data_IF_707670910679
#
_entry.id   IF_707670910679
#
_cell.length_a   1.000
_cell.length_b   1.000
_cell.length_c   1.000
_cell.angle_alpha   90.00
_cell.angle_beta   90.00
_cell.angle_gamma   90.00
#
_symmetry.space_group_name_H-M   'P 1'
#
loop_
_entity.id
_entity.type
_entity.pdbx_description
1 polymer ?
#
# COMPACT_ATOMS: atom_id res chain seq x y z
N UNK A 1 -47.28 -11.02 -22.97
CA UNK A 1 -48.07 -12.52 -23.06
C UNK A 1 -46.80 -13.56 -23.98
N UNK A 2 -45.75 -12.56 -24.41
CA UNK A 2 -44.59 -12.86 -25.13
C UNK A 2 -43.57 -14.15 -24.34
N UNK A 3 -43.42 -14.30 -23.06
CA UNK A 3 -42.63 -14.82 -22.54
C UNK A 3 -42.61 -16.49 -22.34
N UNK A 4 -44.05 -16.51 -22.68
CA UNK A 4 -44.90 -18.14 -22.79
C UNK A 4 -44.90 -18.78 -23.92
N UNK A 5 -44.59 -17.98 -24.88
CA UNK A 5 -44.28 -17.99 -26.22
C UNK A 5 -42.80 -18.46 -26.86
N UNK A 6 -41.98 -18.22 -25.51
CA UNK A 6 -40.73 -17.57 -26.25
C UNK A 6 -40.53 -19.27 -25.59
N UNK A 7 -40.66 -19.24 -24.53
CA UNK A 7 -40.27 -20.58 -23.61
C UNK A 7 -40.79 -21.99 -24.34
N UNK A 8 -41.61 -21.85 -25.01
CA UNK A 8 -42.37 -22.42 -25.47
C UNK A 8 -42.19 -22.96 -26.90
N UNK A 9 -41.35 -22.26 -27.36
CA UNK A 9 -40.41 -22.28 -28.61
C UNK A 9 -39.13 -23.14 -28.05
N UNK A 10 -38.27 -22.92 -27.36
CA UNK A 10 -37.24 -23.06 -26.88
C UNK A 10 -37.36 -24.46 -26.28
N UNK A 11 -38.18 -24.75 -25.49
CA UNK A 11 -38.54 -26.01 -25.14
C UNK A 11 -38.64 -27.06 -26.38
N UNK A 12 -39.48 -26.88 -27.37
CA UNK A 12 -39.54 -27.58 -28.79
C UNK A 12 -38.25 -27.59 -29.46
N UNK A 13 -37.40 -26.95 -29.27
CA UNK A 13 -36.08 -27.05 -30.43
C UNK A 13 -34.55 -28.05 -29.62
N UNK A 14 -34.96 -27.57 -28.22
CA UNK A 14 -34.04 -28.58 -27.37
C UNK A 14 -34.23 -30.15 -27.72
N UNK A 15 -32.93 -30.44 -28.05
CA UNK A 15 -32.84 -32.19 -27.79
C UNK A 15 -33.56 -32.55 -27.17
N UNK A 16 -34.30 -34.20 -27.30
CA UNK A 16 -34.95 -34.80 -26.17
C UNK A 16 -33.88 -35.50 -25.36
N UNK A 17 -32.90 -35.67 -25.86
CA UNK A 17 -31.90 -35.70 -25.16
C UNK A 17 -31.39 -35.18 -23.86
N UNK A 18 -31.37 -34.15 -24.01
CA UNK A 18 -31.08 -32.56 -23.59
C UNK A 18 -32.70 -32.50 -22.58
N UNK A 19 -33.72 -32.42 -23.06
CA UNK A 19 -34.87 -32.34 -22.39
C UNK A 19 -34.95 -33.13 -20.85
N UNK A 20 -34.35 -34.63 -20.99
CA UNK A 20 -34.53 -35.70 -20.40
C UNK A 20 -33.57 -35.61 -19.38
N UNK A 21 -32.65 -35.13 -19.71
CA UNK A 21 -31.23 -34.98 -18.45
C UNK A 21 -31.71 -33.81 -17.76
N UNK A 22 -32.69 -32.84 -18.62
CA UNK A 22 -32.74 -31.35 -17.86
C UNK A 22 -33.93 -32.03 -16.42
N UNK A 23 -35.27 -32.44 -17.40
CA UNK A 23 -36.56 -33.57 -16.20
C UNK A 23 -35.42 -34.41 -15.24
N UNK A 24 -34.94 -35.20 -15.30
CA UNK A 24 -33.86 -36.11 -14.36
C UNK A 24 -33.32 -35.08 -13.64
N UNK A 25 -32.50 -33.95 -13.68
CA UNK A 25 -31.73 -33.80 -12.60
C UNK A 25 -32.49 -32.71 -11.85
N UNK A 26 -33.83 -32.21 -12.29
CA UNK A 26 -34.18 -30.94 -12.11
C UNK A 26 -35.41 -31.54 -11.22
N UNK A 27 -35.41 -32.88 -11.49
CA UNK A 27 -37.26 -34.16 -10.59
C UNK A 27 -37.87 -33.41 -11.14
N UNK A 28 -38.86 -32.80 -12.55
CA UNK A 28 -39.69 -32.35 -12.93
C UNK A 28 -40.43 -33.95 -13.07
N UNK A 29 -41.70 -33.63 -12.42
CA UNK A 29 -42.81 -34.78 -12.50
C UNK A 29 -43.38 -34.18 -13.48
N UNK A 30 -43.50 -35.27 -14.72
CA UNK A 30 -44.86 -35.53 -16.19
C UNK A 30 -45.88 -35.87 -15.00
N UNK A 31 -46.98 -35.37 -14.93
CA UNK A 31 -48.36 -36.42 -14.21
C UNK A 31 -48.96 -36.97 -15.39
N UNK A 32 -49.30 -38.23 -15.64
CA UNK A 32 -49.93 -38.65 -16.60
C UNK A 32 -49.45 -39.39 -17.62
N UNK A 33 -48.23 -39.60 -17.98
CA UNK A 33 -47.08 -40.39 -18.16
C UNK A 33 -45.49 -40.76 -17.42
N UNK A 34 -44.93 -41.86 -17.61
CA UNK A 34 -43.66 -42.07 -17.16
C UNK A 34 -42.24 -42.67 -18.43
N UNK A 35 -42.05 -41.49 -17.97
CA UNK A 35 -40.68 -40.73 -18.54
C UNK A 35 -39.36 -41.61 -18.11
N UNK A 36 -38.81 -43.05 -18.39
CA UNK A 36 -37.83 -43.58 -18.30
C UNK A 36 -36.55 -43.19 -19.25
N UNK A 37 -36.52 -42.96 -20.82
CA UNK A 37 -35.46 -42.76 -21.24
C UNK A 37 -35.94 -41.32 -22.33
N UNK A 38 -34.58 -41.15 -22.83
CA UNK A 38 -35.16 -39.95 -24.05
C UNK A 38 -35.98 -40.13 -25.00
N UNK A 39 -36.06 -41.56 -25.31
CA UNK A 39 -37.07 -42.39 -26.23
C UNK A 39 -38.48 -42.12 -26.02
N UNK A 40 -38.90 -41.79 -24.89
CA UNK A 40 -40.25 -41.70 -24.66
C UNK A 40 -40.60 -40.19 -24.64
N UNK A 41 -39.66 -39.52 -24.70
CA UNK A 41 -40.04 -37.95 -24.86
C UNK A 41 -39.95 -37.56 -26.82
N UNK A 42 -39.32 -37.98 -27.88
CA UNK A 42 -39.57 -37.96 -29.04
C UNK A 42 -40.86 -38.31 -29.50
N UNK A 43 -41.50 -38.96 -28.86
CA UNK A 43 -42.84 -39.42 -29.48
C UNK A 43 -44.10 -38.34 -29.69
N UNK A 44 -45.23 -39.20 -29.14
CA UNK A 44 -46.33 -38.17 -29.47
C UNK A 44 -46.59 -37.01 -28.01
N UNK A 45 -45.29 -37.91 -26.65
CA UNK A 45 -45.41 -36.66 -25.87
C UNK A 45 -44.48 -35.63 -25.45
N UNK A 46 -43.97 -35.22 -26.61
CA UNK A 46 -42.76 -34.11 -26.95
C UNK A 46 -43.98 -33.01 -26.37
N UNK A 47 -45.02 -32.73 -27.21
CA UNK A 47 -45.51 -31.11 -26.87
C UNK A 47 -45.80 -31.42 -25.35
N UNK A 48 -46.46 -32.65 -24.67
CA UNK A 48 -46.92 -32.56 -23.59
C UNK A 48 -46.03 -32.15 -22.14
N UNK A 49 -44.61 -33.01 -22.39
CA UNK A 49 -43.47 -32.92 -21.91
C UNK A 49 -43.18 -31.23 -21.88
N UNK A 50 -42.87 -30.70 -23.42
CA UNK A 50 -43.00 -29.21 -23.32
C UNK A 50 -43.92 -27.98 -22.62
N UNK A 51 -45.04 -28.62 -22.40
CA UNK A 51 -46.01 -27.69 -21.55
C UNK A 51 -45.79 -28.45 -20.29
N UNK A 52 -45.21 -29.09 -19.82
CA UNK A 52 -45.07 -29.71 -18.37
C UNK A 52 -44.02 -28.35 -18.24
N UNK A 53 -43.15 -28.06 -18.82
CA UNK A 53 -41.68 -27.42 -18.34
C UNK A 53 -42.26 -26.21 -18.24
N UNK A 54 -43.49 -25.76 -19.40
CA UNK A 54 -44.18 -24.67 -19.59
C UNK A 54 -44.69 -24.18 -17.76
N UNK A 55 -45.10 -24.94 -17.14
CA UNK A 55 -45.73 -24.73 -15.76
C UNK A 55 -45.01 -23.75 -15.04
N UNK A 56 -45.72 -22.93 -14.35
CA UNK A 56 -45.16 -21.51 -13.66
C UNK A 56 -44.01 -22.28 -12.45
N UNK A 57 -44.68 -23.26 -11.67
CA UNK A 57 -43.98 -24.06 -10.82
C UNK A 57 -42.70 -25.10 -11.04
N UNK A 58 -42.43 -25.18 -12.46
CA UNK A 58 -41.70 -25.90 -12.87
C UNK A 58 -40.50 -25.16 -13.46
N UNK A 59 -41.26 -23.62 -14.35
CA UNK A 59 -40.53 -22.75 -14.82
C UNK A 59 -39.40 -22.48 -13.56
N UNK A 60 -39.94 -22.19 -12.28
CA UNK A 60 -39.11 -21.67 -11.09
C UNK A 60 -38.57 -22.75 -10.78
N UNK A 61 -38.47 -23.68 -10.74
CA UNK A 61 -37.38 -25.16 -10.28
C UNK A 61 -36.11 -24.98 -11.51
N UNK A 62 -36.68 -24.87 -12.80
CA UNK A 62 -35.85 -24.74 -14.26
C UNK A 62 -34.90 -23.23 -13.73
N UNK A 63 -35.32 -22.07 -13.37
CA UNK A 63 -34.88 -20.56 -12.61
C UNK A 63 -33.80 -21.14 -11.76
N UNK A 64 -34.11 -21.11 -10.57
CA UNK A 64 -33.28 -21.76 -10.07
C UNK A 64 -32.98 -23.08 -9.55
N UNK A 65 -32.68 -23.74 -10.40
CA UNK A 65 -31.38 -24.80 -10.48
C UNK A 65 -30.48 -24.37 -11.89
N UNK A 66 -30.81 -23.39 -12.34
CA UNK A 66 -29.73 -22.97 -13.13
C UNK A 66 -29.24 -21.95 -12.98
N UNK A 67 -29.50 -20.57 -12.05
CA UNK A 67 -29.28 -19.95 -10.91
C UNK A 67 -27.77 -20.83 -9.62
N UNK A 68 -28.25 -22.05 -9.36
CA UNK A 68 -27.49 -22.71 -8.50
C UNK A 68 -26.35 -23.27 -9.00
N UNK A 69 -26.44 -23.60 -10.55
CA UNK A 69 -25.50 -24.09 -11.67
C UNK A 69 -24.41 -22.92 -12.02
N UNK A 70 -25.40 -22.01 -12.46
CA UNK A 70 -24.20 -20.74 -12.55
C UNK A 70 -23.05 -19.79 -11.28
N UNK A 71 -22.81 -20.46 -10.49
CA UNK A 71 -21.84 -20.54 -9.55
C UNK A 71 -20.42 -20.99 -10.14
N UNK A 72 -20.76 -21.55 -11.51
CA UNK A 72 -19.44 -22.01 -11.94
C UNK A 72 -19.53 -21.14 -13.35
N UNK A 73 -18.78 -20.59 -13.63
CA UNK A 73 -17.19 -20.22 -13.72
C UNK A 73 -16.96 -19.15 -13.61
N UNK A 74 -15.70 -18.26 -12.81
CA UNK A 74 -15.03 -17.30 -13.32
C UNK A 74 -15.29 -16.97 -14.91
N UNK A 75 -16.32 -15.59 -14.69
CA UNK A 75 -16.04 -14.98 -16.27
C UNK A 75 -15.30 -13.41 -15.21
N UNK A 76 -14.49 -13.29 -15.57
CA UNK A 76 -13.57 -11.63 -15.91
C UNK A 76 -14.28 -10.72 -16.02
N UNK A 77 -15.14 -9.81 -15.09
CA UNK A 77 -15.48 -8.24 -15.53
C UNK A 77 -15.15 -8.34 -16.93
N UNK A 78 -16.42 -7.96 -17.26
CA UNK A 78 -16.46 -7.74 -19.04
C UNK A 78 -17.29 -8.90 -19.91
N UNK A 79 -18.47 -9.66 -19.36
CA UNK A 79 -19.31 -10.42 -20.12
C UNK A 79 -20.35 -9.68 -20.73
N UNK A 80 -20.04 -8.42 -20.94
CA UNK A 80 -21.00 -8.15 -22.32
C UNK A 80 -21.66 -8.71 -23.23
N UNK A 81 -22.10 -9.79 -23.48
CA UNK A 81 -22.15 -10.67 -24.77
C UNK A 81 -23.50 -9.86 -26.09
N UNK A 82 -22.58 -8.88 -26.72
CA UNK A 82 -23.28 -8.29 -27.76
C UNK A 82 -24.32 -9.42 -28.67
N UNK A 83 -25.48 -8.61 -28.58
CA UNK A 83 -26.66 -8.53 -29.26
C UNK A 83 -26.05 -10.15 -30.14
N UNK A 84 -25.49 -9.53 -30.98
CA UNK A 84 -25.14 -10.25 -32.90
C UNK A 84 -24.11 -11.49 -32.64
N UNK A 85 -23.31 -12.17 -31.42
CA UNK A 85 -23.06 -12.84 -30.78
C UNK A 85 -23.62 -13.92 -30.51
N UNK A 86 -24.80 -13.48 -29.59
CA UNK A 86 -25.98 -14.47 -29.09
C UNK A 86 -26.96 -15.15 -30.03
N UNK A 87 -27.03 -14.23 -31.30
CA UNK A 87 -27.45 -14.34 -32.29
C UNK A 87 -27.43 -15.55 -33.63
N UNK A 88 -25.72 -15.28 -33.85
CA UNK A 88 -25.21 -16.34 -34.25
C UNK A 88 -24.80 -17.47 -33.70
N UNK A 89 -24.52 -17.63 -32.13
CA UNK A 89 -24.91 -19.00 -31.17
C UNK A 89 -25.84 -19.72 -31.49
N UNK A 90 -26.82 -18.80 -31.26
CA UNK A 90 -28.71 -19.48 -31.58
C UNK A 90 -28.46 -20.18 -33.21
N UNK A 91 -28.12 -19.46 -34.11
CA UNK A 91 -28.39 -19.51 -35.84
C UNK A 91 -27.37 -21.28 -35.86
N UNK A 92 -26.22 -21.15 -35.11
CA UNK A 92 -25.44 -22.19 -35.54
C UNK A 92 -25.72 -23.61 -34.48
N UNK A 93 -26.78 -23.63 -33.69
CA UNK A 93 -27.23 -24.63 -32.98
C UNK A 93 -26.21 -25.27 -31.63
N UNK A 94 -25.45 -24.95 -31.57
CA UNK A 94 -24.09 -24.77 -30.70
C UNK A 94 -24.35 -24.31 -29.66
N UNK A 95 -24.54 -24.74 -28.09
CA UNK A 95 -24.50 -24.47 -26.41
C UNK A 95 -25.66 -23.28 -26.28
N UNK A 96 -26.91 -23.50 -27.58
CA UNK A 96 -28.20 -23.35 -27.07
C UNK A 96 -28.67 -23.18 -26.18
N UNK A 97 -28.29 -24.69 -25.25
CA UNK A 97 -28.79 -24.29 -23.70
C UNK A 97 -28.36 -23.04 -22.88
N UNK A 98 -27.14 -22.62 -22.59
CA UNK A 98 -25.84 -21.71 -22.11
C UNK A 98 -26.32 -20.66 -22.35
N UNK A 99 -26.26 -20.55 -23.90
CA UNK A 99 -26.77 -19.26 -24.52
C UNK A 99 -27.72 -18.48 -23.65
N UNK A 100 -28.99 -19.53 -23.98
CA UNK A 100 -30.42 -19.22 -23.02
C UNK A 100 -30.58 -18.92 -21.86
N UNK A 101 -29.73 -19.92 -20.84
CA UNK A 101 -29.16 -20.22 -19.18
C UNK A 101 -28.89 -18.40 -19.18
N UNK A 102 -27.80 -17.71 -20.28
CA UNK A 102 -27.46 -16.47 -19.47
C UNK A 102 -28.38 -15.59 -20.41
N UNK A 103 -29.55 -15.52 -21.40
CA UNK A 103 -30.71 -14.84 -21.18
C UNK A 103 -31.70 -14.85 -20.34
N UNK A 104 -31.72 -15.54 -19.21
CA UNK A 104 -32.86 -15.87 -18.62
C UNK A 104 -32.41 -15.18 -17.11
N UNK A 105 -31.25 -15.09 -16.97
CA UNK A 105 -31.04 -14.32 -15.74
C UNK A 105 -31.60 -12.84 -15.53
N UNK A 106 -32.27 -12.53 -14.75
CA UNK A 106 -33.19 -11.60 -14.02
C UNK A 106 -32.53 -9.99 -14.85
N UNK A 107 -31.57 -10.06 -15.27
CA UNK A 107 -30.54 -8.77 -15.48
C UNK A 107 -30.91 -8.20 -17.31
N UNK A 108 -31.48 -9.62 -17.70
CA UNK A 108 -31.20 -9.64 -19.66
C UNK A 108 -32.42 -10.52 -20.22
N UNK A 109 -33.51 -9.81 -19.45
CA UNK A 109 -34.61 -10.48 -20.15
C UNK A 109 -35.47 -9.13 -21.53
N UNK A 110 -34.71 -8.07 -21.48
CA UNK A 110 -34.64 -7.57 -22.47
C UNK A 110 -34.56 -7.55 -23.78
N UNK A 111 -33.26 -7.77 -23.18
CA UNK A 111 -31.91 -8.66 -24.46
C UNK A 111 -32.55 -10.37 -25.16
N UNK A 112 -33.32 -11.18 -23.98
CA UNK A 112 -33.93 -12.27 -24.48
C UNK A 112 -34.92 -11.87 -25.44
N UNK A 113 -35.77 -10.97 -25.19
CA UNK A 113 -37.17 -10.17 -26.07
C UNK A 113 -36.31 -9.59 -27.35
N UNK A 114 -35.50 -9.18 -27.56
CA UNK A 114 -35.04 -9.02 -28.57
C UNK A 114 -34.79 -10.04 -29.71
N UNK A 115 -33.30 -10.77 -28.51
CA UNK A 115 -33.30 -11.96 -29.46
C UNK A 115 -34.54 -12.69 -30.03
N UNK A 116 -35.48 -12.98 -29.00
CA UNK A 116 -37.07 -13.47 -29.94
C UNK A 116 -37.75 -12.73 -31.09
N UNK A 117 -37.65 -11.55 -30.74
CA UNK A 117 -38.36 -10.44 -31.96
C UNK A 117 -37.11 -10.34 -33.23
N UNK A 118 -36.33 -10.67 -33.10
CA UNK A 118 -35.52 -11.32 -34.23
C UNK A 118 -35.35 -12.15 -34.85
N UNK A 119 -35.89 -13.40 -34.39
CA UNK A 119 -36.12 -14.79 -34.89
C UNK A 119 -37.61 -14.35 -35.19
N UNK A 120 -38.28 -14.13 -34.53
CA UNK A 120 -40.04 -13.87 -35.70
C UNK A 120 -39.87 -12.49 -36.16
N UNK A 121 -39.32 -12.26 -36.81
CA UNK A 121 -38.79 -11.05 -38.09
C UNK A 121 -38.46 -11.96 -38.83
N UNK A 122 -37.20 -12.57 -38.74
CA UNK A 122 -36.49 -12.86 -39.74
C UNK A 122 -36.90 -14.74 -40.51
N UNK A 123 -37.25 -15.03 -39.12
CA UNK A 123 -37.95 -16.32 -40.12
C UNK A 123 -39.27 -16.63 -40.14
N UNK A 124 -39.94 -16.28 -41.23
CA UNK A 124 -41.11 -16.62 -41.60
C UNK A 124 -41.80 -17.81 -41.81
N UNK A 125 -41.31 -18.58 -40.96
CA UNK A 125 -41.61 -20.39 -40.76
C UNK A 125 -41.95 -20.46 -39.26
N UNK A 126 -43.02 -20.00 -38.80
CA UNK A 126 -44.15 -20.63 -37.84
C UNK A 126 -45.40 -21.12 -38.09
N UNK A 127 -44.89 -22.68 -38.18
CA UNK A 127 -46.31 -23.21 -38.80
C UNK A 127 -47.80 -22.78 -38.02
N UNK A 128 -48.47 -21.98 -38.75
CA UNK A 128 -49.88 -21.94 -39.07
C UNK A 128 -50.48 -23.46 -38.78
N UNK A 129 -50.58 -24.15 -37.81
CA UNK A 129 -51.71 -25.43 -37.62
C UNK A 129 -52.52 -25.78 -36.52
N UNK A 130 -53.58 -24.76 -36.20
CA UNK A 130 -54.90 -25.71 -35.38
C UNK A 130 -55.72 -25.44 -35.98
N UNK A 131 -55.88 -26.38 -36.92
CA UNK A 131 -57.46 -26.45 -37.65
C UNK A 131 -58.59 -26.74 -36.17
N UNK A 132 -59.22 -25.98 -36.18
CA UNK A 132 -60.73 -26.78 -35.52
C UNK A 132 -61.39 -27.33 -36.93
N UNK A 133 -61.92 -28.84 -36.48
CA UNK A 133 -62.86 -28.97 -37.35
C UNK A 133 -64.51 -28.88 -36.97
N UNK A 134 -64.92 -27.40 -36.97
CA UNK A 134 -66.50 -27.61 -37.04
C UNK A 134 -67.06 -28.51 -37.85
N UNK A 135 -67.86 -29.76 -37.01
CA UNK A 135 -68.84 -30.21 -37.79
C UNK A 135 -70.01 -29.85 -38.27
N UNK A 136 -70.23 -29.99 -39.62
CA UNK A 136 -71.77 -29.49 -39.95
C UNK A 136 -73.09 -30.39 -39.90
N UNK A 137 -74.37 -29.55 -38.93
CA UNK A 137 -75.05 -30.62 -38.71
C UNK A 137 -76.41 -30.16 -40.36
N UNK A 138 -76.44 -30.82 -41.18
CA UNK A 138 -77.18 -31.19 -42.28
C UNK A 138 -79.03 -31.04 -41.88
N UNK A 139 -79.73 -29.93 -42.34
CA UNK A 139 -81.09 -30.64 -42.85
C UNK A 139 -81.96 -29.66 -43.51
N UNK A 140 -82.15 -29.64 -44.82
CA UNK A 140 -83.37 -29.27 -45.39
C UNK A 140 -84.14 -29.55 -45.27
N UNK A 141 -85.04 -29.26 -45.51
CA UNK A 141 -86.67 -30.16 -45.98
C UNK A 141 -87.73 -28.79 -46.27
N UNK A 142 -88.02 -28.17 -47.20
CA UNK A 142 -88.97 -27.73 -47.91
C UNK A 142 -90.12 -28.48 -48.75
N UNK A 143 -91.07 -28.43 -48.52
CA UNK A 143 -91.94 -28.98 -49.40
C UNK A 143 -92.85 -28.00 -49.93
N UNK A 144 -92.94 -27.98 -51.17
CA UNK A 144 -94.10 -26.86 -52.23
C UNK A 144 -95.19 -27.17 -52.42
N UNK A 145 -95.92 -26.29 -52.63
CA UNK A 145 -97.60 -26.11 -52.77
C UNK A 145 -98.00 -25.31 -53.08
N UNK A 146 -98.75 -24.87 -54.08
CA UNK A 146 -100.21 -23.26 -54.03
C UNK A 146 -98.82 -22.40 -55.45
N UNK A 147 -99.53 -22.70 -56.68
CA UNK A 147 -98.95 -21.52 -57.50
C UNK A 147 -99.33 -20.09 -57.07
N UNK A 148 -100.42 -19.93 -56.87
CA UNK A 148 -101.15 -18.43 -56.31
C UNK A 148 -100.85 -17.66 -54.97
N UNK A 149 -101.38 -18.74 -54.27
CA UNK A 149 -100.26 -17.85 -52.94
C UNK A 149 -98.98 -18.33 -52.70
N UNK A 150 -97.88 -18.76 -54.04
CA UNK A 150 -96.77 -18.75 -54.08
C UNK A 150 -96.16 -17.29 -54.03
N UNK A 151 -97.14 -17.07 -55.10
CA UNK A 151 -97.13 -15.90 -55.87
C UNK A 151 -97.04 -13.98 -54.51
N UNK A 152 -98.09 -14.16 -54.07
CA UNK A 152 -97.99 -12.98 -52.57
C UNK A 152 -96.94 -13.50 -51.72
N UNK A 153 -96.57 -15.08 -51.38
CA UNK A 153 -95.40 -15.18 -50.54
C UNK A 153 -94.30 -14.74 -51.20
N UNK A 154 -94.01 -15.38 -52.18
CA UNK A 154 -92.86 -14.59 -52.94
C UNK A 154 -92.61 -13.33 -53.46
N UNK A 155 -93.49 -12.25 -53.39
CA UNK A 155 -93.78 -11.34 -53.45
C UNK A 155 -93.77 -10.56 -52.05
N UNK A 156 -93.58 -10.85 -50.69
CA UNK A 156 -93.65 -10.69 -49.32
C UNK A 156 -92.25 -11.15 -49.25
N UNK A 157 -91.81 -12.13 -50.15
CA UNK A 157 -89.93 -12.41 -49.09
C UNK A 157 -89.52 -11.39 -50.40
N UNK A 158 -89.60 -11.11 -51.53
CA UNK A 158 -88.74 -10.26 -52.40
C UNK A 158 -88.90 -8.73 -51.39
N UNK A 159 -89.86 -8.14 -51.12
CA UNK A 159 -90.02 -6.95 -50.37
C UNK A 159 -89.21 -6.86 -48.96
N UNK A 160 -88.75 -7.99 -48.73
CA UNK A 160 -88.56 -8.32 -47.09
C UNK A 160 -86.86 -7.88 -47.64
N UNK A 161 -86.63 -9.06 -48.92
CA UNK A 161 -85.18 -9.26 -49.31
C UNK A 161 -84.78 -7.72 -49.73
N UNK A 162 -85.34 -7.08 -50.43
CA UNK A 162 -85.69 -5.61 -50.48
C UNK A 162 -85.03 -4.44 -49.40
N UNK A 163 -85.71 -4.68 -48.63
CA UNK A 163 -85.79 -3.99 -47.19
C UNK A 163 -84.43 -4.42 -46.53
N UNK A 164 -83.66 -5.71 -46.56
CA UNK A 164 -82.30 -6.14 -45.68
C UNK A 164 -81.53 -5.82 -46.87
N UNK A 165 -81.42 -5.29 -48.01
CA UNK A 165 -80.63 -5.35 -48.78
C UNK A 165 -80.33 -3.72 -48.45
N UNK A 166 -81.76 -2.92 -48.57
CA UNK A 166 -81.13 -1.44 -48.09
C UNK A 166 -80.67 -1.01 -47.01
N UNK A 167 -81.10 -1.86 -46.09
CA UNK A 167 -80.39 -2.43 -44.47
C UNK A 167 -78.81 -2.51 -44.99
N UNK A 168 -78.49 -3.65 -45.22
CA UNK A 168 -77.12 -3.92 -45.59
C UNK A 168 -76.51 -2.80 -46.53
N UNK A 169 -77.61 -2.03 -47.04
CA UNK A 169 -76.26 -0.81 -47.89
C UNK A 169 -75.92 0.26 -47.03
N UNK A 170 -77.02 0.20 -46.33
CA UNK A 170 -76.77 1.52 -45.07
C UNK A 170 -75.42 1.29 -44.07
N UNK A 171 -75.73 0.29 -43.61
CA UNK A 171 -73.98 -0.61 -42.44
C UNK A 171 -73.30 -0.11 -43.39
N UNK A 172 -72.95 -0.60 -44.72
CA UNK A 172 -71.88 -0.86 -45.59
C UNK A 172 -71.54 0.60 -45.73
N UNK A 173 -72.42 1.76 -45.71
CA UNK A 173 -71.97 2.77 -45.87
C UNK A 173 -71.48 3.61 -44.61
N UNK A 174 -72.16 3.25 -43.39
CA UNK A 174 -71.42 3.29 -42.34
C UNK A 174 -70.50 3.09 -41.89
N UNK A 175 -69.79 1.49 -42.08
CA UNK A 175 -68.51 1.09 -42.05
C UNK A 175 -67.68 1.63 -43.09
N UNK A 176 -67.71 1.85 -44.13
CA UNK A 176 -66.94 3.03 -44.80
C UNK A 176 -66.18 4.35 -44.36
N UNK A 177 -67.23 5.09 -43.79
CA UNK A 177 -67.23 6.16 -43.63
C UNK A 177 -66.42 6.42 -41.93
N UNK A 178 -66.99 5.12 -41.39
CA UNK A 178 -65.88 5.11 -39.92
C UNK A 178 -64.25 4.23 -40.40
N UNK A 179 -64.60 3.54 -41.46
CA UNK A 179 -62.90 3.12 -42.05
C UNK A 179 -62.23 4.34 -42.11
N UNK A 180 -63.12 5.22 -43.17
CA UNK A 180 -61.91 6.43 -43.81
C UNK A 180 -61.88 7.57 -42.47
N UNK A 181 -62.81 7.31 -41.48
CA UNK A 181 -62.35 8.13 -39.73
C UNK A 181 -60.68 7.81 -39.71
N UNK A 182 -61.07 5.98 -39.13
CA UNK A 182 -60.02 5.69 -38.66
C UNK A 182 -58.27 5.48 -39.05
N UNK A 183 -58.00 5.26 -40.38
CA UNK A 183 -57.28 5.67 -41.52
C UNK A 183 -56.62 7.01 -41.69
N UNK A 184 -57.88 8.13 -41.37
CA UNK A 184 -56.74 9.47 -41.15
C UNK A 184 -56.48 9.58 -39.59
N UNK A 185 -57.15 8.80 -38.92
CA UNK A 185 -57.05 8.86 -36.79
C UNK A 185 -55.19 7.84 -37.11
N UNK A 186 -55.02 6.82 -37.67
CA UNK A 186 -54.01 6.31 -37.97
C UNK A 186 -52.94 6.94 -38.76
N UNK A 187 -53.40 7.79 -39.67
CA UNK A 187 -52.36 8.34 -40.04
C UNK A 187 -51.36 9.54 -39.43
N UNK A 188 -52.60 10.26 -38.52
CA UNK A 188 -52.14 11.01 -37.73
C UNK A 188 -51.49 10.47 -36.63
N UNK A 189 -51.99 9.84 -35.77
CA UNK A 189 -51.31 9.03 -34.68
C UNK A 189 -49.74 8.70 -35.34
N UNK A 190 -49.53 7.84 -36.22
CA UNK A 190 -48.10 7.70 -36.82
C UNK A 190 -47.45 8.99 -36.91
N UNK A 191 -47.99 9.94 -37.43
CA UNK A 191 -46.81 11.18 -37.33
C UNK A 191 -46.71 11.44 -35.98
N UNK A 192 -47.21 11.72 -35.34
CA UNK A 192 -47.42 11.99 -33.72
C UNK A 192 -46.24 11.58 -33.25
N UNK A 193 -46.41 9.78 -33.49
CA UNK A 193 -45.39 9.23 -32.80
C UNK A 193 -43.64 8.84 -33.38
N UNK A 194 -43.93 9.37 -34.59
CA UNK A 194 -42.39 9.48 -35.35
C UNK A 194 -42.26 11.13 -34.82
N UNK A 195 -42.63 11.68 -34.75
CA UNK A 195 -42.10 12.82 -34.16
C UNK A 195 -41.47 13.12 -33.24
N UNK A 196 -42.40 12.26 -31.99
CA UNK A 196 -42.14 12.21 -30.53
C UNK A 196 -40.47 10.97 -30.22
N UNK A 197 -40.48 10.26 -31.12
CA UNK A 197 -39.93 9.27 -31.50
C UNK A 197 -38.12 9.67 -31.68
N UNK A 198 -37.98 10.51 -32.86
CA UNK A 198 -37.45 11.49 -33.46
C UNK A 198 -36.83 12.60 -31.95
N UNK A 199 -37.61 13.44 -31.66
CA UNK A 199 -37.45 14.07 -30.25
C UNK A 199 -36.54 13.73 -29.46
N UNK A 200 -36.97 12.28 -29.35
CA UNK A 200 -36.38 11.16 -28.07
C UNK A 200 -35.51 11.22 -28.55
N UNK A 201 -34.76 10.35 -29.71
CA UNK A 201 -33.88 10.76 -30.48
C UNK A 201 -32.41 11.35 -30.45
N UNK A 202 -32.60 12.60 -30.89
CA UNK A 202 -32.07 13.76 -30.87
C UNK A 202 -31.50 13.91 -29.20
N UNK A 203 -32.62 14.07 -28.09
CA UNK A 203 -32.04 14.49 -26.88
C UNK A 203 -31.36 13.33 -26.39
N UNK A 204 -31.78 12.22 -26.78
CA UNK A 204 -30.64 11.09 -26.14
C UNK A 204 -29.26 11.25 -26.76
N UNK A 205 -29.02 11.49 -28.06
CA UNK A 205 -27.58 11.54 -28.81
C UNK A 205 -27.14 12.78 -27.86
N UNK A 206 -27.83 14.09 -27.79
CA UNK A 206 -27.27 14.97 -26.99
C UNK A 206 -26.61 14.73 -25.61
N UNK A 207 -27.63 14.10 -24.92
CA UNK A 207 -27.21 13.70 -23.96
C UNK A 207 -25.59 12.75 -24.11
N UNK A 208 -25.73 11.39 -24.85
CA UNK A 208 -24.63 10.74 -24.63
C UNK A 208 -23.51 11.72 -25.19
N UNK A 209 -23.39 12.76 -25.95
CA UNK A 209 -22.64 13.61 -26.28
C UNK A 209 -22.33 14.66 -25.47
N UNK A 210 -22.67 14.78 -24.43
CA UNK A 210 -22.35 15.69 -23.15
C UNK A 210 -21.34 14.60 -22.24
N UNK A 211 -21.59 13.59 -21.81
CA UNK A 211 -21.10 12.53 -21.25
C UNK A 211 -20.29 12.48 -21.86
N UNK A 212 -19.91 11.85 -23.11
CA UNK A 212 -18.52 11.31 -23.68
C UNK A 212 -17.32 12.58 -23.69
N UNK A 213 -17.85 13.53 -23.68
CA UNK A 213 -17.00 14.30 -23.58
C UNK A 213 -16.54 15.22 -22.19
N UNK A 214 -17.65 15.05 -21.20
CA UNK A 214 -17.19 15.02 -19.94
C UNK A 214 -16.16 13.87 -19.16
N UNK A 215 -16.46 12.83 -19.69
CA UNK A 215 -15.64 11.47 -19.13
C UNK A 215 -14.13 12.13 -20.09
N UNK A 216 -13.98 12.44 -21.60
CA UNK A 216 -12.81 12.53 -21.92
C UNK A 216 -11.69 14.11 -21.52
N UNK A 217 -12.89 14.95 -21.23
CA UNK A 217 -12.20 15.99 -19.65
C UNK A 217 -11.68 15.58 -18.66
N UNK A 218 -12.36 14.96 -18.41
CA UNK A 218 -11.73 13.76 -16.84
C UNK A 218 -10.57 12.83 -16.56
N UNK A 219 -10.40 12.55 -18.23
CA UNK A 219 -9.63 11.36 -18.32
C UNK A 219 -8.22 12.16 -18.60
N UNK A 220 -8.43 13.34 -19.05
CA UNK A 220 -7.39 14.05 -20.23
C UNK A 220 -6.68 14.96 -18.78
N UNK A 221 -7.70 14.81 -18.06
CA UNK A 221 -6.81 16.04 -16.80
C UNK A 221 -6.24 15.40 -15.81
N UNK A 222 -6.89 14.15 -15.82
CA UNK A 222 -6.45 12.94 -14.56
C UNK A 222 -5.32 12.45 -15.21
N UNK A 223 -4.86 12.71 -16.44
CA UNK A 223 -3.65 12.29 -17.37
C UNK A 223 -2.51 13.36 -16.67
N UNK A 224 -2.78 14.65 -16.74
CA UNK A 224 -2.20 15.93 -16.62
C UNK A 224 -1.67 15.64 -15.47
N UNK A 225 -2.66 15.44 -14.43
CA UNK A 225 -2.23 15.44 -13.21
C UNK A 225 -0.95 14.31 -12.75
N UNK A 226 -1.31 13.30 -13.21
CA UNK A 226 -0.53 12.29 -12.98
C UNK A 226 0.90 12.48 -13.61
N UNK A 227 1.05 13.22 -14.63
CA UNK A 227 2.26 13.27 -15.31
C UNK A 227 3.02 14.33 -14.55
N UNK A 228 2.41 15.47 -13.86
CA UNK A 228 2.72 16.86 -12.83
C UNK A 228 3.71 15.67 -11.93
N UNK A 229 2.69 14.54 -11.43
CA UNK A 229 3.26 13.72 -9.84
C UNK A 229 4.27 13.44 -10.39
N UNK A 230 4.54 12.42 -11.50
CA UNK A 230 5.65 11.47 -11.76
C UNK A 230 6.75 13.01 -11.98
N UNK A 231 6.53 13.77 -12.69
CA UNK A 231 7.70 15.13 -12.71
C UNK A 231 8.38 15.03 -12.10
N UNK A 232 7.73 15.69 -10.70
CA UNK A 232 7.51 16.42 -9.17
C UNK A 232 8.72 14.97 -8.52
N UNK A 233 7.84 13.93 -8.29
CA UNK A 233 8.87 12.68 -7.66
C UNK A 233 10.16 12.44 -8.36
N UNK A 234 10.25 12.44 -9.96
CA UNK A 234 11.72 12.15 -10.43
C UNK A 234 12.24 13.25 -10.36
N UNK A 235 12.35 14.51 -10.40
CA UNK A 235 12.66 15.52 -9.72
C UNK A 235 13.48 15.68 -8.06
N UNK A 236 12.58 15.23 -7.68
CA UNK A 236 13.09 14.47 -5.84
C UNK A 236 13.56 13.82 -5.64
N UNK A 237 13.82 12.79 -6.50
CA UNK A 237 14.69 11.52 -6.85
C UNK A 237 15.72 12.11 -6.97
N UNK A 238 16.17 12.72 -7.87
CA UNK A 238 17.28 13.81 -8.87
C UNK A 238 17.82 14.58 -7.25
N UNK A 239 17.11 15.18 -6.82
CA UNK A 239 17.39 16.22 -5.97
C UNK A 239 18.22 14.75 -4.56
N UNK A 240 17.56 14.18 -3.97
CA UNK A 240 17.85 13.28 -3.11
C UNK A 240 19.19 12.79 -3.74
N UNK A 241 19.59 12.19 -5.11
CA UNK A 241 20.61 10.72 -5.16
C UNK A 241 21.62 12.22 -5.44
N UNK A 242 21.06 13.55 -5.70
CA UNK A 242 22.84 14.30 -5.54
C UNK A 242 23.28 14.26 -4.19
N UNK A 243 22.32 14.66 -3.07
CA UNK A 243 22.71 14.69 -1.61
C UNK A 243 23.21 13.63 -1.31
N UNK A 244 22.73 12.11 -1.83
CA UNK A 244 23.28 11.34 -1.27
C UNK A 244 25.12 11.45 -2.09
N UNK A 245 25.41 11.64 -3.04
CA UNK A 245 27.12 11.82 -3.67
C UNK A 245 27.45 12.96 -3.03
N UNK A 246 27.07 14.24 -2.44
CA UNK A 246 27.34 14.95 -1.64
C UNK A 246 27.89 14.27 -0.22
N UNK A 247 27.04 13.85 0.57
CA UNK A 247 26.84 12.94 2.00
C UNK A 247 28.31 12.27 1.25
N UNK A 248 28.20 11.25 0.52
CA UNK A 248 29.31 9.85 0.47
C UNK A 248 30.50 10.85 0.21
N UNK A 249 30.62 12.02 -0.57
CA UNK A 249 31.70 13.11 -0.50
C UNK A 249 32.46 13.08 0.55
N UNK A 250 31.46 14.10 1.25
CA UNK A 250 31.51 14.56 2.83
C UNK A 250 32.23 13.51 3.71
N UNK A 251 31.70 12.44 3.55
CA UNK A 251 31.95 11.31 4.40
C UNK A 251 32.93 10.80 4.62
N UNK A 252 33.19 10.26 3.19
CA UNK A 252 34.58 9.72 2.55
C UNK A 252 35.85 11.31 3.08
N UNK A 253 35.68 12.17 3.17
CA UNK A 253 36.66 13.29 3.79
C UNK A 253 36.92 12.93 5.45
N UNK A 254 35.65 12.71 5.70
CA UNK A 254 35.60 12.70 7.42
C UNK A 254 36.26 11.18 7.73
N UNK A 255 36.54 10.17 7.22
CA UNK A 255 37.30 9.07 7.06
C UNK A 255 38.44 9.57 7.28
N UNK A 256 39.37 9.99 6.17
CA UNK A 256 40.41 10.18 5.67
C UNK A 256 40.93 10.94 7.03
N UNK A 257 40.37 12.24 7.46
CA UNK A 257 40.39 13.15 8.73
C UNK A 257 40.64 12.47 9.54
N UNK A 258 39.87 11.42 9.80
CA UNK A 258 39.89 10.56 11.26
C UNK A 258 41.08 9.47 11.32
N UNK A 259 41.58 9.15 10.41
CA UNK A 259 42.70 8.05 10.13
C UNK A 259 43.84 8.84 10.08
N UNK A 260 44.05 10.25 9.55
CA UNK A 260 45.12 11.27 10.01
C UNK A 260 44.98 11.23 11.83
N UNK A 261 44.31 11.82 12.12
CA UNK A 261 43.97 12.36 13.10
C UNK A 261 44.31 11.12 14.69
N UNK A 262 44.13 9.76 14.20
CA UNK A 262 44.41 8.05 14.71
C UNK A 262 45.92 8.75 14.41
N UNK A 263 46.56 8.55 13.41
CA UNK A 263 48.41 8.28 13.45
C UNK A 263 49.07 9.21 14.57
N UNK A 264 48.45 10.66 14.22
CA UNK A 264 48.63 11.87 14.84
C UNK A 264 48.87 11.29 16.47
N UNK A 265 47.73 10.89 16.95
CA UNK A 265 47.15 10.32 18.62
C UNK A 265 48.50 9.02 18.97
N UNK A 266 48.25 8.48 18.03
CA UNK A 266 49.55 7.63 18.46
C UNK A 266 50.79 7.59 18.43
N UNK A 267 51.00 8.58 17.80
CA UNK A 267 52.56 9.20 17.25
C UNK A 267 53.18 10.33 18.78
N UNK A 268 51.88 11.21 18.98
CA UNK A 268 51.84 12.04 20.63
C UNK A 268 51.94 11.13 21.51
N UNK A 269 51.05 9.71 21.90
CA UNK A 269 51.14 8.73 22.86
C UNK A 269 52.52 8.10 23.10
N UNK A 270 52.86 8.15 21.81
CA UNK A 270 54.04 7.22 21.77
C UNK A 270 55.21 8.80 22.10
N UNK A 271 55.48 9.60 21.92
CA UNK A 271 56.20 10.57 22.25
C UNK A 271 56.06 10.97 23.93
N UNK A 272 54.80 11.25 24.37
CA UNK A 272 54.65 11.09 25.13
C UNK A 272 55.06 10.51 26.81
N UNK A 273 54.41 8.92 26.17
CA UNK A 273 55.71 7.84 27.12
C UNK A 273 56.89 8.01 26.98
N UNK A 274 58.14 8.61 25.89
CA UNK A 274 59.31 8.72 25.46
C UNK A 274 59.67 9.96 26.89
N UNK A 275 58.89 11.20 27.01
CA UNK A 275 59.02 12.07 27.65
C UNK A 275 59.03 11.79 29.01
N UNK A 276 57.88 10.94 29.35
CA UNK A 276 57.76 10.31 30.79
C UNK A 276 58.67 9.44 31.14
N UNK A 277 59.56 8.21 30.25
CA UNK A 277 60.95 7.81 30.64
C UNK A 277 62.22 8.45 30.69
N UNK A 278 62.00 10.09 29.69
CA UNK A 278 63.11 10.73 30.36
C UNK A 278 63.08 11.96 31.32
N UNK A 279 61.84 11.78 31.60
CA UNK A 279 61.43 12.27 33.51
C UNK A 279 61.86 11.58 34.83
N UNK A 280 61.85 10.00 34.43
CA UNK A 280 61.83 9.32 35.09
C UNK A 280 63.64 8.79 35.43
N UNK A 281 64.16 9.18 34.19
CA UNK A 281 66.01 8.95 34.57
C UNK A 281 66.16 10.60 35.20
N UNK A 282 65.95 11.64 34.47
CA UNK A 282 66.16 12.71 35.09
C UNK A 282 66.03 13.10 37.12
N UNK A 283 65.30 12.29 37.18
CA UNK A 283 64.72 12.44 38.48
C UNK A 283 65.11 11.18 39.39
N UNK A 284 65.78 10.20 38.38
CA UNK A 284 66.84 9.16 38.88
C UNK A 284 68.27 9.85 39.32
N UNK A 285 68.71 10.46 38.10
CA UNK A 285 69.87 11.57 37.85
C UNK A 285 69.92 12.11 39.35
N UNK A 286 68.99 12.99 39.31
CA UNK A 286 68.74 13.55 40.48
C UNK A 286 68.68 13.03 41.84
N UNK A 287 67.94 12.10 41.66
CA UNK A 287 67.95 11.17 43.42
C UNK A 287 69.37 10.28 43.48
N UNK A 288 70.02 10.36 42.62
CA UNK A 288 71.53 9.43 42.65
C UNK A 288 73.15 10.59 42.64
N UNK A 289 72.44 11.71 42.62
CA UNK A 289 72.98 13.28 42.74
C UNK A 289 72.99 13.93 43.91
N UNK A 290 72.10 13.55 44.65
CA UNK A 290 71.38 14.52 45.74
C UNK A 290 71.08 13.64 47.19
N UNK A 291 71.25 12.92 47.37
CA UNK A 291 71.32 11.95 49.07
C UNK A 291 72.37 12.71 49.71
N UNK A 292 72.58 13.95 49.34
CA UNK A 292 73.53 15.13 49.95
C UNK A 292 72.87 15.61 51.53
N UNK A 293 73.14 14.62 52.17
CA UNK A 293 73.08 14.72 53.87
C UNK A 293 73.53 16.30 54.38
N UNK A 294 73.12 17.21 54.41
CA UNK A 294 73.33 18.76 54.31
C UNK A 294 74.24 18.88 55.79
N UNK A 295 75.96 18.77 55.18
CA UNK A 295 76.47 19.04 56.50
C UNK A 295 77.52 19.97 57.05
N UNK A 296 76.66 20.32 58.31
CA UNK A 296 77.16 21.97 59.00
C UNK A 296 78.09 21.33 59.84
N UNK A 297 79.49 22.02 59.62
CA UNK A 297 80.06 22.40 60.98
C UNK A 297 79.97 23.29 61.61
N UNK A 298 80.08 23.05 62.73
CA UNK A 298 80.61 24.23 63.90
C UNK A 298 81.43 24.14 64.44
N UNK A 299 82.10 25.55 64.77
CA UNK A 299 83.13 25.27 65.43
C UNK A 299 83.42 26.29 66.58
N UNK A 300 83.46 25.84 67.79
CA UNK A 300 83.28 26.28 69.04
C UNK A 300 82.02 25.61 69.86
N UNK A 301 81.73 26.47 71.30
CA UNK A 301 80.93 25.42 72.12
C UNK A 301 79.45 26.69 72.03
N UNK A 302 78.07 26.03 71.61
CA UNK A 302 77.16 26.83 71.76
C UNK A 302 76.38 26.15 73.08
N UNK A 303 75.73 27.16 73.23
CA UNK A 303 74.98 27.21 75.22
C UNK A 303 74.43 26.03 75.29
N UNK A 304 73.59 25.52 74.27
CA UNK A 304 72.84 24.24 74.08
C UNK A 304 73.00 23.37 73.36
N UNK A 305 72.86 21.84 73.26
CA UNK A 305 72.86 21.02 72.32
C UNK A 305 71.92 21.24 71.00
N UNK A 306 72.90 21.52 70.01
CA UNK A 306 71.83 21.65 69.01
C UNK A 306 71.67 20.45 67.83
N UNK A 307 70.36 19.99 68.15
CA UNK A 307 69.60 19.03 67.44
C UNK A 307 68.91 19.38 66.43
N UNK A 308 68.96 18.68 65.15
CA UNK A 308 67.95 18.93 64.00
C UNK A 308 66.82 17.53 64.37
N UNK A 309 65.69 18.17 63.76
CA UNK A 309 64.85 17.40 63.74
C UNK A 309 64.32 16.53 62.55
N UNK A 310 65.45 17.12 61.19
CA UNK A 310 65.54 16.67 60.05
C UNK A 310 66.82 15.74 59.87
N UNK A 311 66.30 14.44 59.74
CA UNK A 311 67.25 13.21 59.29
C UNK A 311 68.49 13.85 58.53
N UNK A 312 67.68 14.88 57.17
CA UNK A 312 68.93 14.90 56.41
C UNK A 312 70.19 15.94 56.57
N UNK A 313 69.94 16.44 57.75
CA UNK A 313 70.77 17.47 58.18
C UNK A 313 71.45 16.88 59.59
N UNK A 314 73.14 16.36 58.53
CA UNK A 314 74.07 16.24 59.74
C UNK A 314 75.13 17.31 60.15
N UNK A 315 74.52 17.50 61.33
CA UNK A 315 75.93 18.99 62.41
C UNK A 315 76.53 18.01 63.49
N UNK A 316 77.84 18.51 63.14
CA UNK A 316 79.00 17.80 63.93
C UNK A 316 79.54 19.34 64.36
N UNK A 317 79.63 18.98 65.76
CA UNK A 317 80.44 20.44 66.55
C UNK A 317 81.65 20.22 67.28
N UNK A 318 82.60 20.83 66.98
CA UNK A 318 83.82 21.05 66.53
C UNK A 318 84.53 21.63 68.36
N UNK A 319 84.05 20.73 69.44
CA UNK A 319 85.09 21.74 70.49
C UNK A 319 86.12 21.12 71.12
N UNK A 320 87.01 22.02 71.65
CA UNK A 320 88.28 21.27 72.42
C UNK A 320 89.42 20.89 71.51
N UNK A 321 89.21 21.58 69.96
CA UNK A 321 90.72 20.86 69.14
C UNK A 321 91.54 21.79 69.25
N UNK A 322 92.98 21.19 69.20
CA UNK A 322 94.09 21.98 68.86
C UNK A 322 94.00 22.48 67.33
N UNK A 323 93.42 23.52 66.88
CA UNK A 323 93.00 23.88 65.48
C UNK A 323 94.16 24.19 64.70
N UNK A 324 95.15 24.81 64.89
CA UNK A 324 96.55 24.66 64.48
C UNK A 324 97.23 23.91 62.96
N UNK A 325 96.46 22.67 63.54
CA UNK A 325 97.09 22.02 62.22
C UNK A 325 96.14 20.78 62.45
N UNK A 326 94.74 21.19 62.78
CA UNK A 326 93.73 20.14 62.09
C UNK A 326 92.99 19.84 60.98
N UNK A 327 92.77 19.03 60.37
CA UNK A 327 91.99 19.13 59.11
C UNK A 327 90.54 18.43 59.15
N UNK A 328 89.67 19.90 58.82
CA UNK A 328 88.37 20.13 58.50
C UNK A 328 87.73 18.87 57.69
N UNK A 329 87.16 18.41 58.38
CA UNK A 329 86.26 17.38 57.03
C UNK A 329 85.39 18.12 56.21
N UNK A 330 85.25 17.51 54.43
CA UNK A 330 84.68 18.47 53.81
C UNK A 330 83.03 18.53 54.24
N UNK A 331 82.67 19.81 54.19
CA UNK A 331 81.31 20.23 54.79
C UNK A 331 80.40 21.04 53.63
N UNK A 332 79.20 21.39 53.95
CA UNK A 332 78.84 22.03 52.58
C UNK A 332 78.53 23.72 53.51
N UNK A 333 78.17 23.46 54.36
CA UNK A 333 78.51 25.01 55.20
C UNK A 333 79.35 24.64 56.41
N UNK A 334 79.89 25.88 56.84
CA UNK A 334 80.77 25.81 57.94
C UNK A 334 80.31 26.98 59.25
N UNK A 335 79.90 26.98 60.43
CA UNK A 335 79.74 28.07 61.04
C UNK A 335 80.10 28.26 62.39
N UNK A 336 80.98 29.70 62.15
CA UNK A 336 81.98 29.61 63.58
C UNK A 336 81.32 30.70 64.31
N UNK A 337 81.56 29.87 65.85
CA UNK A 337 80.89 30.82 67.37
C UNK A 337 82.15 32.03 67.39
N UNK A 338 82.38 33.06 66.89
CA UNK A 338 83.66 33.80 67.78
C UNK A 338 83.42 34.19 69.30
N UNK A 339 82.29 34.62 69.26
CA UNK A 339 81.93 34.99 70.81
C UNK A 339 82.23 33.93 72.04
N UNK A 340 82.70 32.20 71.61
CA UNK A 340 82.50 30.98 71.84
C UNK A 340 84.06 30.48 72.47
N UNK A 341 84.65 31.19 71.27
CA UNK A 341 86.25 31.03 71.09
C UNK A 341 87.07 32.00 71.88
N UNK A 342 88.59 31.95 72.77
CA UNK A 342 89.35 32.04 72.47
C UNK A 342 90.05 32.98 72.61
N UNK A 343 91.26 34.35 73.18
CA UNK A 343 91.78 34.62 71.53
C UNK A 343 92.96 34.05 71.12
N UNK A 344 93.22 32.96 71.44
CA UNK A 344 94.16 32.04 71.20
C UNK A 344 93.64 30.91 69.58
N UNK A 345 93.06 30.26 70.28
CA UNK A 345 91.78 29.46 69.41
C UNK A 345 91.74 30.27 68.11
N UNK A 346 91.10 31.70 67.98
CA UNK A 346 90.57 32.55 67.01
C UNK A 346 92.13 32.59 65.99
N UNK A 347 93.46 33.07 66.76
CA UNK A 347 94.30 33.65 66.04
C UNK A 347 94.69 32.07 65.07
N UNK A 348 94.51 30.80 66.25
CA UNK A 348 95.14 29.85 65.67
C UNK A 348 94.32 29.15 64.53
N UNK A 349 92.70 29.09 64.19
CA UNK A 349 91.79 29.07 63.35
C UNK A 349 91.74 29.80 62.05
N UNK A 350 92.75 31.01 62.55
CA UNK A 350 92.66 31.82 61.28
C UNK A 350 94.37 31.61 60.26
N UNK A 351 95.30 30.93 61.16
CA UNK A 351 96.70 30.71 60.74
C UNK A 351 96.49 29.63 60.01
N UNK A 352 95.15 28.72 60.36
CA UNK A 352 95.07 27.13 59.80
C UNK A 352 95.24 27.14 58.51
N UNK A 353 95.89 26.37 57.57
CA UNK A 353 95.98 26.31 55.89
C UNK A 353 94.83 25.83 55.63
N UNK A 354 94.17 24.51 56.19
CA UNK A 354 92.95 24.18 55.61
C UNK A 354 91.44 24.43 55.96
N UNK A 355 91.48 25.87 57.18
CA UNK A 355 90.54 26.04 57.45
C UNK A 355 90.28 27.24 56.57
N UNK A 356 91.14 27.41 55.78
CA UNK A 356 91.49 28.95 54.54
C UNK A 356 90.72 28.13 53.34
N UNK A 357 90.82 26.91 53.16
CA UNK A 357 90.53 26.05 51.93
C UNK A 357 88.92 25.42 51.93
N UNK A 358 88.26 26.13 53.32
CA UNK A 358 86.79 25.77 53.44
C UNK A 358 85.87 27.13 52.39
N UNK A 359 85.04 26.85 51.64
CA UNK A 359 83.95 27.74 51.23
C UNK A 359 83.08 27.09 51.74
N UNK A 360 81.82 28.90 52.21
CA UNK A 360 81.13 28.73 52.48
C UNK A 360 81.45 29.12 54.49
N UNK A 361 82.20 29.89 54.47
CA UNK A 361 82.12 30.00 56.19
C UNK A 361 81.27 31.26 56.58
N UNK A 362 80.15 30.76 57.25
CA UNK A 362 79.10 31.98 58.42
C UNK A 362 79.90 32.51 59.47
N UNK A 363 79.82 33.66 59.81
CA UNK A 363 80.66 34.05 61.63
C UNK A 363 79.00 34.55 62.23
N UNK A 364 78.30 33.97 63.53
CA UNK A 364 77.88 34.09 64.17
C UNK A 364 78.43 34.88 65.58
N UNK A 365 78.03 36.11 65.17
CA UNK A 365 78.56 36.53 66.84
C UNK A 365 77.78 36.36 67.60
N UNK A 366 76.20 36.22 67.77
CA UNK A 366 75.74 35.99 68.94
C UNK A 366 75.09 34.43 68.74
N UNK A 367 74.17 33.94 69.80
CA UNK A 367 73.76 32.52 69.62
C UNK A 367 71.94 33.19 69.11
N UNK A 368 71.67 33.76 69.30
CA UNK A 368 70.32 34.24 68.43
C UNK A 368 70.51 33.83 66.80
N UNK A 369 71.79 34.41 66.26
CA UNK A 369 71.72 34.65 65.03
C UNK A 369 71.68 33.08 64.64
N UNK A 370 72.32 32.50 65.23
CA UNK A 370 72.60 30.68 64.92
C UNK A 370 71.32 29.99 65.26
N UNK A 371 70.59 30.13 65.99
CA UNK A 371 69.42 29.44 66.46
C UNK A 371 68.40 30.09 65.36
N UNK A 372 68.12 31.42 64.59
CA UNK A 372 67.25 31.85 63.57
C UNK A 372 68.07 31.01 62.10
N UNK A 373 69.34 31.22 61.88
CA UNK A 373 69.12 30.43 60.56
C UNK A 373 69.30 29.03 60.90
N UNK A 374 69.36 28.34 61.75
CA UNK A 374 68.82 26.77 62.19
C UNK A 374 67.80 26.80 61.47
N UNK A 375 67.31 27.56 62.34
CA UNK A 375 65.26 27.32 62.20
C UNK A 375 65.01 27.80 60.53
N UNK A 376 65.85 28.73 59.89
CA UNK A 376 65.59 28.63 57.86
C UNK A 376 66.15 27.65 57.54
N UNK A 377 67.19 27.10 58.00
CA UNK A 377 67.64 25.93 56.82
C UNK A 377 66.21 24.73 57.05
N UNK A 378 65.97 24.48 58.75
CA UNK A 378 64.80 23.80 58.50
C UNK A 378 63.40 23.86 57.72
N UNK A 379 63.52 25.09 57.56
CA UNK A 379 61.73 25.61 56.91
C UNK A 379 62.28 25.18 55.01
N UNK A 380 63.48 25.41 54.99
CA UNK A 380 63.63 25.40 53.66
C UNK A 380 62.99 23.90 52.73
N UNK A 381 63.88 22.98 53.63
CA UNK A 381 63.48 22.02 53.09
C UNK A 381 62.45 21.20 53.10
N UNK A 382 61.31 21.39 54.05
CA UNK A 382 60.03 20.66 54.33
C UNK A 382 59.32 21.58 52.76
N UNK A 383 59.60 22.18 52.15
CA UNK A 383 58.63 22.87 51.16
C UNK A 383 59.17 22.11 49.70
N UNK A 384 60.00 21.21 49.73
CA UNK A 384 60.53 21.07 48.59
C UNK A 384 59.80 19.49 48.24
#
# INVERSE_FOLDING_TARGET
>A
MEQKQFWRWLFQEIDYELLYIFKSKIKIVVRGFRINSAQDIKKENHPFVVNTFLQPANLKKIKKYIQAVSVIKNIDDDFELELEKIIKRVESKNDLIETVLYLVQEKNEEMAIDVYTYFCEKLDELPNSVENEEVESTDKKVINMKKEDSIKTLEAKIKKIEADLLKVRNDLKKRVDENKTLKVQIKNDRKQWTSKLNETKKSHEEQLSKIKASHEEQLTESKRLYEEQIATHKNRELNLNKRIEELVGENKSFVTAHEELEKETIELTRINKEYEELFELYDQENIRGNSGELRIIIIGRPMNIIKTKNPDINIEILNNIEFKSYQFPKSDKCWVLPFTLNNRERTELQHNAHFSLIENVEYFDDYLKLMNALKNIEKVEVRV
#
